data_IF_606845093337
#
_entry.id   IF_606845093337
#
_cell.length_a   1.000
_cell.length_b   1.000
_cell.length_c   1.000
_cell.angle_alpha   90.00
_cell.angle_beta   90.00
_cell.angle_gamma   90.00
#
_symmetry.space_group_name_H-M   'P 1'
#
loop_
_entity.id
_entity.type
_entity.pdbx_description
1 polymer ?
#
# COMPACT_ATOMS: atom_id res chain seq x y z
N UNK A 1 5.36 -16.75 14.26
CA UNK A 1 4.15 -16.55 13.30
C UNK A 1 5.25 -16.01 12.03
N UNK A 2 4.69 -16.98 10.89
CA UNK A 2 5.50 -16.71 9.54
C UNK A 2 5.02 -15.56 8.97
N UNK A 3 6.11 -14.50 8.43
CA UNK A 3 5.73 -13.63 7.81
C UNK A 3 5.03 -13.53 6.52
N UNK A 4 3.43 -13.15 6.53
CA UNK A 4 2.41 -13.50 5.26
C UNK A 4 2.16 -11.86 5.42
N UNK A 5 1.57 -11.76 3.98
CA UNK A 5 1.00 -10.62 3.36
C UNK A 5 -0.35 -9.65 4.73
N UNK A 6 -1.28 -10.85 5.20
CA UNK A 6 -1.74 -10.64 5.82
C UNK A 6 -1.32 -10.25 7.62
N UNK A 7 0.16 -11.05 7.98
CA UNK A 7 0.71 -10.68 9.31
C UNK A 7 1.37 -9.29 9.03
N UNK A 8 1.98 -8.83 7.84
CA UNK A 8 2.35 -7.72 7.48
C UNK A 8 0.96 -6.76 8.16
N UNK A 9 -0.04 -6.90 7.28
CA UNK A 9 -0.99 -5.67 6.75
C UNK A 9 -1.91 -6.01 8.16
N UNK A 10 -2.05 -6.63 8.65
CA UNK A 10 -3.64 -6.91 9.65
C UNK A 10 -3.17 -7.68 11.20
N UNK A 11 -2.68 -8.88 11.03
CA UNK A 11 -2.57 -9.21 11.84
C UNK A 11 -1.33 -9.04 13.17
N UNK A 12 -0.28 -8.34 12.45
CA UNK A 12 0.55 -8.54 14.01
C UNK A 12 0.14 -7.00 14.67
N UNK A 13 0.64 -6.97 15.56
CA UNK A 13 0.26 -6.02 16.78
C UNK A 13 0.29 -4.37 16.59
N UNK A 14 1.72 -4.56 15.88
CA UNK A 14 1.77 -2.97 15.05
C UNK A 14 1.24 -2.58 14.21
N UNK A 15 0.41 -3.44 13.21
CA UNK A 15 -0.47 -3.13 12.58
C UNK A 15 -1.85 -3.06 12.94
N UNK A 16 -2.20 -3.68 13.93
CA UNK A 16 -3.37 -3.73 14.78
C UNK A 16 -3.44 -1.93 15.40
N UNK A 17 -2.21 -2.09 16.23
CA UNK A 17 -2.52 -0.67 16.52
C UNK A 17 -2.40 0.50 16.28
N UNK A 18 -1.63 0.60 14.57
CA UNK A 18 -1.87 1.43 14.03
C UNK A 18 -3.48 1.99 13.25
N UNK A 19 -4.26 0.10 13.05
CA UNK A 19 -5.48 0.55 12.42
C UNK A 19 -6.12 0.47 13.42
N UNK A 20 -6.15 0.65 14.70
CA UNK A 20 -7.34 1.28 15.36
C UNK A 20 -7.06 2.40 16.16
N UNK A 21 -5.94 3.26 15.95
CA UNK A 21 -5.64 4.70 15.93
C UNK A 21 -6.37 5.20 14.86
N UNK A 22 -6.78 4.98 13.60
CA UNK A 22 -6.89 5.41 12.48
C UNK A 22 -8.18 5.69 11.89
N UNK A 23 -8.57 4.44 12.77
CA UNK A 23 -10.23 3.75 11.79
C UNK A 23 -11.20 4.00 13.32
N UNK A 24 -10.59 4.03 14.66
CA UNK A 24 -11.23 4.88 15.44
C UNK A 24 -12.24 5.72 15.64
N UNK A 25 -13.60 5.55 15.13
CA UNK A 25 -15.06 6.30 15.51
C UNK A 25 -15.61 5.05 16.10
N UNK A 26 -15.29 3.96 16.23
CA UNK A 26 -16.12 2.66 16.70
C UNK A 26 -15.08 1.72 16.52
N UNK A 27 -14.48 1.08 17.61
CA UNK A 27 -13.67 -0.08 17.57
C UNK A 27 -14.31 -1.28 17.18
N UNK A 28 -15.42 -1.63 16.21
CA UNK A 28 -16.18 -2.57 15.72
C UNK A 28 -15.16 -3.61 15.81
N UNK A 29 -15.35 -4.72 16.51
CA UNK A 29 -14.51 -6.27 16.86
C UNK A 29 -14.65 -6.51 15.54
N UNK A 30 -15.49 -6.81 14.45
CA UNK A 30 -15.47 -6.67 12.90
C UNK A 30 -14.82 -6.66 12.21
N UNK A 31 -13.69 -5.22 12.46
CA UNK A 31 -12.39 -5.57 11.66
C UNK A 31 -11.00 -6.64 11.64
N UNK A 32 -11.44 -7.41 12.36
CA UNK A 32 -10.27 -7.91 12.74
C UNK A 32 -10.43 -9.70 12.11
N UNK A 33 -11.70 -10.07 12.18
CA UNK A 33 -12.20 -11.11 12.42
C UNK A 33 -12.77 -11.96 11.20
N UNK A 34 -13.03 -10.94 9.94
CA UNK A 34 -12.94 -11.91 8.58
C UNK A 34 -11.71 -12.46 7.99
N UNK A 35 -12.19 -13.29 7.26
CA UNK A 35 -11.06 -13.70 6.21
C UNK A 35 -10.23 -12.78 6.19
N UNK A 36 -9.12 -12.99 5.21
CA UNK A 36 -8.26 -11.77 4.35
C UNK A 36 -9.14 -11.29 2.97
N UNK A 37 -9.99 -12.43 2.02
CA UNK A 37 -10.47 -12.09 0.78
C UNK A 37 -11.40 -10.98 1.49
N UNK A 38 -12.06 -11.49 2.53
CA UNK A 38 -13.78 -11.05 2.77
C UNK A 38 -13.22 -9.51 3.48
N UNK A 39 -12.16 -9.38 4.02
CA UNK A 39 -11.64 -8.13 4.76
C UNK A 39 -11.39 -7.07 4.13
N UNK A 40 -10.65 -7.38 2.62
CA UNK A 40 -10.18 -6.86 1.59
C UNK A 40 -11.80 -6.25 0.89
N UNK A 41 -12.15 -7.18 0.46
CA UNK A 41 -13.46 -7.03 -0.40
C UNK A 41 -14.36 -5.65 0.81
N UNK A 42 -14.96 -5.94 1.20
CA UNK A 42 -15.64 -5.22 2.36
C UNK A 42 -14.79 -3.65 2.71
N UNK A 43 -13.59 -3.68 3.04
CA UNK A 43 -13.44 -2.31 2.94
C UNK A 43 -13.01 -1.67 2.17
N UNK A 44 -12.31 -2.45 0.54
CA UNK A 44 -12.54 -1.56 -0.64
C UNK A 44 -13.41 -0.94 -0.98
N UNK A 45 -14.99 -1.60 -1.04
CA UNK A 45 -15.87 -1.50 -1.62
C UNK A 45 -17.08 -0.39 -0.44
N UNK A 46 -16.37 -0.22 0.78
CA UNK A 46 -17.12 0.37 1.86
C UNK A 46 -17.01 2.53 1.76
N UNK A 47 -18.35 2.15 0.95
CA UNK A 47 -18.80 3.85 0.87
C UNK A 47 -18.98 4.46 2.16
N UNK A 48 -18.56 4.01 3.50
CA UNK A 48 -18.85 4.73 4.77
C UNK A 48 -17.99 5.82 4.71
N UNK A 49 -18.17 6.68 5.56
CA UNK A 49 -17.35 8.28 5.65
C UNK A 49 -16.34 7.27 7.21
N UNK A 50 -15.03 8.11 6.45
CA UNK A 50 -13.74 8.12 7.60
C UNK A 50 -14.08 8.69 8.70
N UNK A 51 -13.32 8.47 9.40
CA UNK A 51 -12.78 10.02 10.54
C UNK A 51 -12.58 11.06 10.09
N UNK A 52 -12.28 10.91 8.93
CA UNK A 52 -11.28 11.99 7.48
C UNK A 52 -12.96 12.33 7.38
N UNK A 53 -13.96 13.02 7.34
CA UNK A 53 -15.33 13.06 7.41
C UNK A 53 -14.96 13.84 5.86
N UNK A 54 -14.21 14.10 5.63
CA UNK A 54 -13.94 13.96 3.67
C UNK A 54 -13.62 13.49 3.09
N UNK A 55 -13.29 12.00 3.54
CA UNK A 55 -12.64 10.53 2.89
C UNK A 55 -13.80 9.40 3.06
N UNK A 56 -14.08 8.98 2.09
CA UNK A 56 -14.50 7.46 2.06
C UNK A 56 -13.74 6.33 2.80
N UNK A 57 -13.97 5.46 3.73
CA UNK A 57 -13.40 4.42 3.98
C UNK A 57 -12.52 3.44 3.10
N UNK A 58 -13.27 3.50 2.00
CA UNK A 58 -12.26 2.78 1.02
C UNK A 58 -11.15 3.07 0.66
N UNK A 59 -11.59 4.67 0.91
CA UNK A 59 -9.87 5.22 0.00
C UNK A 59 -8.85 5.34 1.02
N UNK A 60 -9.24 5.73 2.57
CA UNK A 60 -8.64 5.51 3.78
C UNK A 60 -7.73 4.21 3.63
N UNK A 61 -8.77 3.23 3.43
CA UNK A 61 -8.45 1.57 3.68
C UNK A 61 -6.57 1.74 2.33
N UNK A 62 -7.50 1.72 1.81
CA UNK A 62 -6.12 1.76 0.33
C UNK A 62 -4.95 2.43 1.02
N UNK A 63 -5.03 3.44 0.94
CA UNK A 63 -3.97 4.44 1.56
C UNK A 63 -2.88 3.85 2.84
N UNK A 64 -3.57 3.51 3.50
CA UNK A 64 -2.97 2.84 4.63
C UNK A 64 -2.73 1.42 4.82
N UNK A 65 -3.18 0.42 3.67
CA UNK A 65 -2.45 -0.86 3.28
C UNK A 65 -1.07 -0.44 2.57
N UNK A 66 -1.26 0.54 1.68
CA UNK A 66 -0.02 1.19 0.88
C UNK A 66 1.27 1.81 2.08
N UNK A 67 0.78 2.73 3.02
CA UNK A 67 1.56 3.05 3.99
C UNK A 67 2.39 1.89 4.98
N UNK A 68 1.73 1.15 5.27
CA UNK A 68 2.00 -0.02 5.82
C UNK A 68 3.22 -0.95 5.73
N UNK A 69 2.58 -1.65 4.45
CA UNK A 69 3.48 -1.42 3.60
C UNK A 69 4.49 -1.04 3.27
N UNK A 70 4.56 0.10 2.64
CA UNK A 70 5.89 1.36 2.61
C UNK A 70 6.89 1.30 3.60
N UNK A 71 5.95 1.59 4.86
CA UNK A 71 6.54 1.39 6.17
C UNK A 71 7.62 0.50 6.57
N UNK A 72 6.88 -0.62 5.98
CA UNK A 72 7.68 -2.18 6.40
C UNK A 72 9.36 -2.35 5.34
N UNK A 73 8.76 -1.98 3.83
CA UNK A 73 9.68 -2.14 2.92
C UNK A 73 10.94 -1.06 3.03
N UNK A 74 10.35 0.19 3.50
CA UNK A 74 11.58 0.95 3.52
C UNK A 74 12.58 0.69 4.73
N UNK A 75 12.41 -0.20 5.76
CA UNK A 75 13.66 -0.65 5.83
C UNK A 75 14.34 -1.28 5.42
N UNK A 76 13.37 -2.42 4.75
CA UNK A 76 14.62 -3.68 3.65
C UNK A 76 15.38 -2.54 2.44
N UNK A 77 14.45 -1.49 2.07
CA UNK A 77 15.19 -0.50 1.27
C UNK A 77 16.77 0.18 1.78
N UNK A 78 15.99 0.97 3.03
CA UNK A 78 17.17 1.77 3.51
C UNK A 78 18.24 0.58 3.98
N UNK A 79 17.98 -0.69 4.68
CA UNK A 79 18.93 -1.40 5.22
C UNK A 79 19.62 -1.80 3.74
N UNK A 80 19.22 -2.26 2.76
CA UNK A 80 19.87 -3.03 1.78
C UNK A 80 20.80 -1.33 1.10
N UNK A 81 20.28 -0.36 1.45
CA UNK A 81 20.95 0.72 1.00
C UNK A 81 22.40 1.07 2.00
N UNK A 82 21.98 0.92 3.15
CA UNK A 82 23.12 1.09 4.22
C UNK A 82 24.24 -0.05 4.26
N UNK A 83 23.69 -1.45 4.12
CA UNK A 83 24.51 -2.20 3.65
C UNK A 83 25.27 -1.83 2.44
N UNK A 84 24.59 -1.21 1.16
CA UNK A 84 25.75 -0.64 0.19
C UNK A 84 26.36 0.17 0.76
N UNK A 85 26.38 1.85 1.05
CA UNK A 85 26.94 2.97 1.64
C UNK A 85 27.78 2.96 2.76
N UNK A 86 27.64 1.45 3.55
CA UNK A 86 29.26 1.28 4.69
C UNK A 86 29.78 0.22 4.22
N UNK A 87 29.85 -0.41 3.46
CA UNK A 87 30.57 -1.53 2.14
C UNK A 87 31.52 -0.15 1.32
N UNK A 88 32.50 -0.01 1.61
CA UNK A 88 33.67 0.24 0.65
C UNK A 88 33.02 1.33 -0.27
N UNK A 89 33.37 2.64 -0.28
CA UNK A 89 32.88 3.48 -1.25
C UNK A 89 32.42 3.08 -2.74
N UNK A 90 31.21 2.80 -3.23
CA UNK A 90 30.95 2.46 -4.12
C UNK A 90 30.49 4.03 -5.31
N UNK A 91 31.09 4.80 -5.96
CA UNK A 91 31.22 5.51 -6.81
C UNK A 91 29.48 5.04 -7.64
N UNK A 92 28.34 6.00 -7.81
CA UNK A 92 27.49 5.87 -7.42
C UNK A 92 27.09 5.94 -9.70
N UNK A 93 27.34 4.35 -10.09
CA UNK A 93 26.82 4.36 -11.34
C UNK A 93 25.47 4.85 -11.96
N UNK A 94 25.71 6.08 -12.68
CA UNK A 94 24.48 6.43 -13.41
C UNK A 94 23.72 5.13 -13.99
N UNK A 95 22.83 4.77 -13.67
CA UNK A 95 21.82 3.02 -14.35
C UNK A 95 21.20 3.70 -15.01
N UNK A 96 20.78 3.42 -16.42
CA UNK A 96 19.44 3.74 -16.76
C UNK A 96 18.51 2.62 -16.31
N UNK A 97 17.45 2.98 -15.90
CA UNK A 97 16.54 2.28 -14.84
C UNK A 97 15.25 2.25 -15.93
N UNK A 98 14.90 1.25 -16.98
CA UNK A 98 13.83 0.51 -17.24
C UNK A 98 12.97 -0.15 -17.09
N UNK A 99 11.90 0.13 -17.79
CA UNK A 99 10.43 -1.19 -17.17
C UNK A 99 11.02 -2.29 -17.70
N UNK A 100 10.79 -3.76 -17.05
CA UNK A 100 10.85 -5.01 -17.60
C UNK A 100 9.29 -5.39 -17.26
N UNK A 101 9.22 -5.86 -18.88
CA UNK A 101 7.80 -6.49 -18.28
C UNK A 101 7.74 -7.23 -17.31
N UNK A 102 6.49 -7.67 -16.77
CA UNK A 102 6.33 -8.64 -15.54
C UNK A 102 6.68 -10.04 -16.35
N UNK A 103 6.85 -11.27 -15.66
CA UNK A 103 7.03 -12.63 -15.54
C UNK A 103 5.36 -12.75 -15.86
N UNK A 104 5.06 -14.04 -16.78
CA UNK A 104 4.11 -14.41 -17.13
C UNK A 104 3.51 -15.43 -15.54
N UNK A 105 1.69 -14.88 -15.50
CA UNK A 105 1.46 -15.74 -14.13
C UNK A 105 1.36 -14.11 -13.46
N UNK A 106 2.05 -12.77 -13.05
CA UNK A 106 2.11 -11.38 -12.73
C UNK A 106 1.56 -11.31 -13.30
N UNK A 107 0.40 -9.86 -12.18
CA UNK A 107 -0.29 -8.82 -13.16
C UNK A 107 0.34 -7.68 -13.10
N UNK A 108 0.53 -6.74 -13.94
CA UNK A 108 1.15 -5.07 -13.42
C UNK A 108 0.11 -4.09 -13.18
N UNK A 109 -0.09 -3.31 -12.52
CA UNK A 109 -1.11 -1.98 -12.14
C UNK A 109 -0.61 -0.89 -12.01
N UNK A 110 -0.62 -0.79 -13.73
CA UNK A 110 -0.17 1.04 -13.89
C UNK A 110 -1.52 2.15 -13.45
N UNK A 111 -0.80 2.72 -13.15
CA UNK A 111 -1.90 4.18 -12.36
C UNK A 111 -1.56 4.80 -12.28
N UNK A 112 -2.27 6.40 -12.83
CA UNK A 112 -1.89 7.64 -13.56
C UNK A 112 -3.10 8.35 -12.36
N UNK A 113 -2.52 9.61 -12.32
CA UNK A 113 -3.13 10.83 -12.01
C UNK A 113 -3.37 12.09 -12.80
N UNK A 114 -4.55 12.73 -12.96
CA UNK A 114 -4.86 14.15 -13.37
C UNK A 114 -5.37 14.94 -12.35
N UNK A 115 -4.91 16.34 -12.27
CA UNK A 115 -5.77 17.21 -11.24
C UNK A 115 -5.60 18.32 -12.04
N UNK A 116 -6.33 19.18 -12.05
CA UNK A 116 -7.00 20.22 -12.60
C UNK A 116 -6.79 21.17 -11.80
N UNK A 117 -5.80 22.23 -11.91
CA UNK A 117 -5.64 23.13 -10.95
C UNK A 117 -5.50 22.71 -9.39
N UNK A 118 -4.63 23.52 -8.29
CA UNK A 118 -4.27 23.28 -7.08
C UNK A 118 -5.83 23.09 -6.39
N UNK A 119 -6.65 23.05 -6.49
CA UNK A 119 -7.80 23.15 -5.74
C UNK A 119 -9.39 22.14 -6.41
N UNK A 120 -9.61 21.75 -7.61
CA UNK A 120 -11.10 21.95 -8.61
C UNK A 120 -11.20 20.97 -8.96
N UNK A 121 -10.17 19.81 -9.10
CA UNK A 121 -10.93 18.07 -9.07
C UNK A 121 -9.39 17.42 -9.25
N UNK A 122 -9.50 16.20 -8.78
CA UNK A 122 -8.66 15.17 -9.36
C UNK A 122 -8.79 13.85 -10.00
N UNK A 123 -9.10 13.34 -11.08
CA UNK A 123 -9.00 11.88 -11.31
C UNK A 123 -7.77 11.34 -11.19
N UNK A 124 -8.40 9.90 -11.37
CA UNK A 124 -7.06 9.06 -11.53
C UNK A 124 -7.62 7.56 -12.21
N UNK A 125 -6.39 7.23 -12.70
CA UNK A 125 -6.81 5.98 -13.61
C UNK A 125 -5.84 4.66 -13.78
N UNK A 126 -6.47 3.61 -13.62
CA UNK A 126 -5.90 2.49 -13.48
C UNK A 126 -6.09 1.69 -14.58
N UNK A 127 -4.69 0.87 -15.12
CA UNK A 127 -4.77 -0.43 -15.86
C UNK A 127 -4.00 -1.76 -15.52
N UNK A 128 -5.21 -3.06 -15.36
CA UNK A 128 -4.57 -4.19 -15.13
C UNK A 128 -3.78 -4.86 -16.48
N UNK A 129 -2.61 -5.02 -16.24
CA UNK A 129 -1.83 -5.93 -17.62
C UNK A 129 -1.18 -6.82 -17.20
N UNK A 130 -1.37 -7.88 -18.47
CA UNK A 130 -0.70 -9.46 -17.92
C UNK A 130 0.73 -9.16 -18.81
N UNK A 131 1.80 -10.06 -18.92
CA UNK A 131 2.94 -9.91 -19.28
C UNK A 131 3.21 -9.10 -21.41
N UNK A 132 2.31 -9.61 -21.85
CA UNK A 132 1.66 -9.42 -23.19
C UNK A 132 1.56 -7.65 -23.28
N UNK A 133 1.02 -7.13 -21.99
CA UNK A 133 0.74 -5.41 -22.02
C UNK A 133 -1.01 -5.33 -22.50
#
# INVERSE_FOLDING_TARGET
EPESSNHVQRDCMQSKNLWQHILLTNATCDFFTPNSSRWIKDNCKSHERSKFHFLNRSIVFNIMCWLIWFSRNKSKAVKQCLISQFGTSRIKPSTFIGWKPSQDGFLMLNTDGTSAGNLDSAGSGGMFRDAAG
#
